data_IF_013875917793
#
_entry.id   IF_013875917793
#
_cell.length_a   1.000
_cell.length_b   1.000
_cell.length_c   1.000
_cell.angle_alpha   90.00
_cell.angle_beta   90.00
_cell.angle_gamma   90.00
#
_symmetry.space_group_name_H-M   'P 1'
#
loop_
_entity.id
_entity.type
_entity.pdbx_description
1 polymer ?
#
# COMPACT_ATOMS: atom_id res chain seq x y z
N UNK A 1 0.29 23.92 -22.28
CA UNK A 1 1.45 23.10 -22.08
C UNK A 1 0.62 22.01 -22.02
N UNK A 2 0.67 20.74 -22.80
CA UNK A 2 -0.42 19.77 -22.36
C UNK A 2 0.10 19.07 -20.87
N UNK A 3 -1.15 18.71 -20.22
CA UNK A 3 -1.34 18.43 -19.07
C UNK A 3 -0.35 16.99 -19.39
N UNK A 4 0.59 16.67 -18.00
CA UNK A 4 1.04 15.42 -17.85
C UNK A 4 0.22 14.43 -18.24
N UNK A 5 0.97 13.30 -18.91
CA UNK A 5 -0.03 11.81 -18.45
C UNK A 5 -1.82 12.14 -18.77
N UNK A 6 -1.93 12.83 -19.49
CA UNK A 6 -3.51 13.43 -19.88
C UNK A 6 -4.09 12.52 -20.53
N UNK A 7 -2.91 11.97 -21.74
CA UNK A 7 -3.43 10.92 -22.96
C UNK A 7 -3.64 9.32 -22.11
N UNK A 8 -2.71 9.24 -20.94
CA UNK A 8 -2.59 8.12 -20.06
C UNK A 8 -3.77 7.99 -19.72
N UNK A 9 -4.40 8.59 -18.53
CA UNK A 9 -5.73 8.83 -18.53
C UNK A 9 -6.85 8.81 -18.83
N UNK A 10 -6.83 9.63 -20.63
CA UNK A 10 -7.78 9.78 -21.45
C UNK A 10 -8.28 8.03 -21.54
N UNK A 11 -7.03 7.57 -22.56
CA UNK A 11 -6.85 6.22 -23.29
C UNK A 11 -7.69 5.16 -21.96
N UNK A 12 -7.36 4.98 -20.92
CA UNK A 12 -7.33 3.54 -20.03
C UNK A 12 -8.64 4.41 -19.12
N UNK A 13 -9.53 5.30 -19.05
CA UNK A 13 -10.75 6.00 -18.47
C UNK A 13 -11.81 4.89 -19.15
N UNK A 14 -11.69 4.59 -20.63
CA UNK A 14 -13.16 3.41 -20.54
C UNK A 14 -12.66 1.95 -19.96
N UNK A 15 -12.23 1.80 -19.81
CA UNK A 15 -11.65 0.14 -18.91
C UNK A 15 -11.49 0.65 -17.62
N UNK A 16 -11.97 1.94 -16.68
CA UNK A 16 -11.87 1.61 -15.54
C UNK A 16 -13.62 1.16 -15.27
N UNK A 17 -13.41 0.35 -14.04
CA UNK A 17 -14.75 -0.34 -13.25
C UNK A 17 -15.16 0.98 -12.70
N UNK A 18 -16.93 1.58 -12.78
CA UNK A 18 -16.83 2.24 -12.04
C UNK A 18 -17.18 1.61 -10.48
N UNK A 19 -17.13 2.54 -9.93
CA UNK A 19 -17.12 2.34 -7.89
C UNK A 19 -19.09 1.36 -7.87
N UNK A 20 -18.83 0.65 -7.60
CA UNK A 20 -20.87 0.29 -6.91
C UNK A 20 -21.33 1.78 -5.77
N UNK A 21 -22.38 1.64 -5.58
CA UNK A 21 -23.12 2.27 -4.66
C UNK A 21 -23.01 2.02 -3.69
N UNK A 22 -22.60 2.59 -2.62
CA UNK A 22 -21.95 1.35 -0.91
C UNK A 22 -23.00 1.13 -0.31
N UNK A 23 -23.02 0.08 0.25
CA UNK A 23 -23.34 -0.78 1.17
C UNK A 23 -23.37 -0.33 2.64
N UNK A 24 -24.39 -0.30 3.43
CA UNK A 24 -24.04 0.13 5.01
C UNK A 24 -23.13 -0.55 5.45
N UNK A 25 -22.21 -0.28 6.63
CA UNK A 25 -21.06 -0.19 6.46
C UNK A 25 -19.81 -0.35 5.99
N UNK A 26 -20.11 -0.28 4.28
CA UNK A 26 -18.80 0.11 3.28
C UNK A 26 -18.40 1.20 3.89
N UNK A 27 -17.18 1.56 3.22
CA UNK A 27 -16.58 2.88 3.79
C UNK A 27 -16.89 4.38 3.49
N UNK A 28 -17.47 4.35 2.17
CA UNK A 28 -18.21 5.66 1.88
C UNK A 28 -19.78 5.38 1.90
N UNK A 29 -20.22 4.57 2.84
CA UNK A 29 -21.34 4.57 3.36
C UNK A 29 -21.17 5.34 4.80
N UNK A 30 -19.97 5.30 5.80
CA UNK A 30 -19.53 5.58 6.90
C UNK A 30 -18.32 7.04 7.01
N UNK A 31 -18.21 7.24 5.67
CA UNK A 31 -16.76 8.45 5.59
C UNK A 31 -17.47 9.45 4.30
N UNK A 32 -16.96 10.46 4.32
CA UNK A 32 -17.25 11.26 3.56
C UNK A 32 -16.29 11.95 3.07
N UNK A 33 -16.14 11.33 1.73
CA UNK A 33 -14.72 11.85 0.99
C UNK A 33 -14.58 12.15 -0.37
N UNK A 34 -13.97 13.56 -0.49
CA UNK A 34 -14.31 14.51 -1.88
C UNK A 34 -13.51 13.25 -3.17
N UNK A 35 -12.98 13.12 -2.69
CA UNK A 35 -11.37 11.97 -3.17
C UNK A 35 -10.24 12.95 -3.84
N UNK A 36 -9.86 12.88 -4.81
CA UNK A 36 -8.86 13.28 -5.76
C UNK A 36 -9.03 13.74 -6.32
N UNK A 37 -8.57 14.76 -7.09
CA UNK A 37 -8.30 14.48 -9.21
C UNK A 37 -7.22 14.69 -9.15
N UNK A 38 -6.00 14.77 -10.37
CA UNK A 38 -5.16 14.73 -10.87
C UNK A 38 -4.42 16.50 -10.57
N UNK A 39 -5.19 17.35 -10.36
CA UNK A 39 -5.23 18.69 -10.30
C UNK A 39 -4.82 18.70 -8.26
N UNK A 40 -5.38 18.17 -8.16
CA UNK A 40 -5.18 18.75 -6.64
C UNK A 40 -4.54 17.61 -6.01
N UNK A 41 -4.01 16.62 -6.86
CA UNK A 41 -3.08 15.69 -6.32
C UNK A 41 -1.99 17.08 -6.58
N UNK A 42 -1.74 17.81 -7.55
CA UNK A 42 -0.35 18.71 -7.80
C UNK A 42 -0.56 19.85 -6.85
N UNK A 43 -2.17 20.16 -6.75
CA UNK A 43 -1.90 21.71 -5.97
C UNK A 43 -1.34 21.12 -4.44
N UNK A 44 -1.30 19.86 -3.84
CA UNK A 44 -1.43 19.18 -2.55
C UNK A 44 0.70 19.40 -2.51
N UNK A 45 1.08 19.62 -3.54
CA UNK A 45 2.78 19.62 -3.64
C UNK A 45 3.15 18.31 -2.96
N UNK A 46 2.73 16.97 -3.55
CA UNK A 46 2.90 15.51 -3.18
C UNK A 46 4.48 15.20 -2.99
N UNK A 47 4.55 14.18 -2.05
CA UNK A 47 6.19 13.76 -1.88
C UNK A 47 6.45 13.22 -2.92
N UNK A 48 7.25 13.26 -3.75
CA UNK A 48 7.70 13.79 -4.89
C UNK A 48 9.20 12.58 -4.26
N UNK A 49 9.21 11.53 -5.55
CA UNK A 49 10.85 10.66 -6.19
C UNK A 49 11.62 11.06 -6.66
N UNK A 50 12.80 11.81 -5.93
CA UNK A 50 13.76 12.72 -6.18
C UNK A 50 14.91 12.03 -5.86
N UNK A 51 15.93 12.06 -6.47
CA UNK A 51 17.74 12.42 -6.39
C UNK A 51 18.09 12.21 -5.02
N UNK A 52 16.70 12.80 -3.82
CA UNK A 52 17.19 13.42 -2.78
C UNK A 52 16.07 12.45 -1.49
N UNK A 53 14.62 11.82 -2.28
CA UNK A 53 14.29 10.81 -1.79
C UNK A 53 13.84 9.71 -2.75
N UNK A 54 14.49 8.77 -2.41
CA UNK A 54 14.22 7.55 -3.62
C UNK A 54 14.64 5.92 -3.12
N UNK A 55 14.99 6.03 -1.85
CA UNK A 55 14.74 4.72 -1.11
C UNK A 55 13.51 4.45 -0.35
N UNK A 56 13.00 3.14 -0.62
CA UNK A 56 11.90 2.77 0.54
C UNK A 56 12.68 2.00 1.86
N UNK A 57 13.12 2.20 3.04
CA UNK A 57 13.48 1.20 4.19
C UNK A 57 12.25 0.31 4.33
N UNK A 58 12.79 -0.65 5.17
CA UNK A 58 11.64 -1.85 5.71
C UNK A 58 12.55 -1.77 7.35
N UNK A 59 11.53 -1.91 8.20
CA UNK A 59 11.92 -1.92 9.67
C UNK A 59 11.07 -3.98 10.21
N UNK A 60 11.34 -4.92 9.83
CA UNK A 60 10.92 -5.36 10.41
C UNK A 60 10.59 -5.85 12.00
N UNK A 61 9.87 -5.71 12.10
CA UNK A 61 9.63 -6.32 13.51
C UNK A 61 8.61 -7.26 14.05
N UNK A 62 9.49 -8.35 14.86
CA UNK A 62 9.58 -9.41 15.30
C UNK A 62 9.87 -10.23 14.79
N UNK A 63 9.55 -11.96 14.72
CA UNK A 63 10.08 -13.06 13.72
C UNK A 63 9.09 -13.72 13.42
N UNK A 64 9.10 -14.23 12.07
CA UNK A 64 8.35 -14.68 10.68
C UNK A 64 8.62 -15.98 10.78
N UNK A 65 7.64 -16.76 10.53
CA UNK A 65 7.62 -17.59 9.77
C UNK A 65 7.81 -18.66 8.29
N UNK A 66 8.61 -19.01 8.24
CA UNK A 66 9.10 -19.28 6.54
C UNK A 66 8.19 -18.97 5.53
N UNK A 67 6.98 -19.56 5.76
CA UNK A 67 5.87 -18.94 4.81
C UNK A 67 5.98 -17.30 4.84
N UNK A 68 5.73 -17.00 6.20
CA UNK A 68 5.92 -15.12 6.14
C UNK A 68 6.45 -14.71 5.67
N UNK A 69 8.38 -14.99 5.55
CA UNK A 69 8.97 -14.49 4.87
C UNK A 69 9.43 -14.66 3.59
N UNK A 70 8.98 -15.57 2.76
CA UNK A 70 8.42 -15.82 1.90
C UNK A 70 7.47 -14.43 1.37
N UNK A 71 6.40 -14.56 1.92
CA UNK A 71 5.62 -12.64 1.73
C UNK A 71 6.27 -11.78 1.51
N UNK A 72 7.05 -11.85 2.51
CA UNK A 72 8.04 -10.59 2.90
C UNK A 72 9.19 -9.86 1.60
N UNK A 73 9.59 -11.01 1.10
CA UNK A 73 10.59 -11.16 0.06
C UNK A 73 9.60 -10.49 -1.40
N UNK A 74 8.15 -11.14 -1.09
CA UNK A 74 7.85 -10.80 -2.45
C UNK A 74 7.15 -9.28 -2.48
N UNK A 75 6.81 -9.13 -1.39
CA UNK A 75 6.18 -7.96 -1.23
C UNK A 75 7.58 -6.90 -1.15
N UNK A 76 8.76 -6.95 -0.85
CA UNK A 76 10.03 -5.91 -1.03
C UNK A 76 10.05 -6.03 -2.55
N UNK A 77 10.04 -6.92 -3.59
CA UNK A 77 10.11 -7.39 -4.59
C UNK A 77 8.97 -6.37 -5.59
N UNK A 78 7.60 -6.65 -4.92
CA UNK A 78 6.80 -5.85 -5.32
C UNK A 78 6.80 -4.40 -5.63
N UNK A 79 6.85 -3.80 -3.82
CA UNK A 79 7.16 -2.43 -3.97
C UNK A 79 8.15 -1.62 -5.01
N UNK A 80 9.45 -2.49 -5.00
CA UNK A 80 10.58 -2.17 -5.78
C UNK A 80 10.05 -1.77 -7.25
N UNK A 81 8.95 -2.64 -7.55
CA UNK A 81 8.96 -2.71 -8.96
C UNK A 81 7.45 -1.63 -9.16
N UNK A 82 6.62 -1.73 -8.11
CA UNK A 82 5.57 -0.74 -8.63
C UNK A 82 5.70 0.65 -8.18
N UNK A 83 6.87 1.08 -7.26
CA UNK A 83 7.15 2.74 -6.49
C UNK A 83 8.37 2.60 -7.38
N UNK A 84 9.12 2.31 -7.64
CA UNK A 84 10.40 2.10 -9.36
C UNK A 84 11.24 2.78 -8.41
N UNK A 85 11.88 1.63 -6.91
CA UNK A 85 12.17 2.56 -6.52
C UNK A 85 13.18 1.35 -5.44
N UNK A 86 14.27 1.68 -5.17
CA UNK A 86 15.15 0.33 -4.06
C UNK A 86 14.60 0.13 -2.48
N UNK A 87 14.03 -0.53 -2.61
CA UNK A 87 13.74 -1.58 -1.33
C UNK A 87 14.49 -1.83 -0.45
N UNK A 88 15.02 -1.52 0.72
CA UNK A 88 16.08 -2.47 1.89
C UNK A 88 15.86 -3.02 3.20
N UNK A 89 15.65 -3.44 3.32
CA UNK A 89 15.87 -3.72 4.41
C UNK A 89 16.63 -3.11 5.72
N UNK A 90 16.32 -2.65 6.60
CA UNK A 90 17.23 -1.30 7.38
C UNK A 90 17.36 -2.06 8.86
N UNK A 91 16.57 -2.90 9.28
CA UNK A 91 16.25 -3.77 10.41
C UNK A 91 15.54 -4.52 11.06
N UNK A 92 15.93 -5.52 11.85
CA UNK A 92 15.20 -6.17 12.66
C UNK A 92 14.91 -6.21 14.14
N UNK A 93 13.89 -5.78 14.05
CA UNK A 93 13.69 -5.76 15.60
C UNK A 93 13.10 -6.94 16.73
N UNK A 94 13.78 -7.17 17.43
CA UNK A 94 12.57 -8.22 18.47
C UNK A 94 11.08 -7.80 18.81
N UNK A 95 10.63 -7.88 18.75
CA UNK A 95 8.95 -7.70 19.59
C UNK A 95 9.78 -7.48 21.44
N UNK A 96 10.30 -8.45 21.73
CA UNK A 96 10.41 -8.10 23.27
C UNK A 96 11.39 -6.60 23.73
N UNK A 97 11.81 -6.00 22.28
CA UNK A 97 12.32 -4.92 22.70
C UNK A 97 11.63 -3.88 22.52
N UNK A 98 10.27 -4.19 22.00
CA UNK A 98 8.91 -2.77 22.20
C UNK A 98 8.57 -2.84 24.05
N UNK A 99 8.24 -1.90 24.54
CA UNK A 99 8.11 -1.29 25.86
C UNK A 99 7.12 -2.30 26.21
N UNK A 100 6.81 -2.55 27.58
CA UNK A 100 5.13 -3.18 27.80
C UNK A 100 4.30 -2.29 27.86
N UNK A 101 4.00 -0.59 28.06
CA UNK A 101 3.39 0.02 27.33
C UNK A 101 2.88 0.21 25.83
N UNK A 102 3.71 -0.24 25.44
CA UNK A 102 3.48 -0.49 23.52
C UNK A 102 2.84 -1.94 22.93
N UNK A 103 3.01 -2.74 23.71
CA UNK A 103 2.10 -4.11 23.51
C UNK A 103 1.29 -4.52 24.86
N UNK A 104 0.61 -5.12 23.94
CA UNK A 104 -0.81 -5.75 24.93
C UNK A 104 -1.28 -6.99 24.75
N UNK A 105 -1.60 -7.88 25.26
CA UNK A 105 -2.89 -9.03 24.84
C UNK A 105 -4.15 -8.58 24.55
N UNK A 106 -5.08 -8.36 23.72
CA UNK A 106 -5.89 -7.96 23.07
C UNK A 106 -6.64 -8.55 24.53
N UNK A 107 -7.90 -8.22 24.54
CA UNK A 107 -8.67 -8.46 26.08
C UNK A 107 -9.64 -9.77 25.22
N UNK A 108 -10.08 -9.80 24.70
CA UNK A 108 -11.20 -10.86 23.76
C UNK A 108 -10.92 -11.82 23.53
N UNK A 109 -9.37 -12.00 22.90
CA UNK A 109 -9.07 -13.52 21.88
C UNK A 109 -7.44 -13.70 22.34
N UNK A 110 -7.05 -13.02 22.85
CA UNK A 110 -5.54 -13.52 23.75
C UNK A 110 -4.25 -13.10 22.68
N UNK A 111 -4.71 -12.27 21.76
CA UNK A 111 -3.06 -12.17 20.68
C UNK A 111 -2.51 -11.12 21.35
N UNK A 112 -1.40 -10.97 20.92
CA UNK A 112 0.09 -9.73 21.01
C UNK A 112 -0.56 -8.85 20.26
N UNK A 113 -0.61 -7.68 20.71
CA UNK A 113 -1.04 -6.04 19.68
C UNK A 113 0.15 -5.33 20.47
N UNK A 114 0.76 -4.76 18.97
CA UNK A 114 1.90 -3.66 19.13
C UNK A 114 1.12 -2.58 18.79
N UNK A 115 1.51 -1.41 19.93
CA UNK A 115 0.84 0.00 19.33
C UNK A 115 1.64 1.08 18.40
N UNK A 116 0.82 1.02 17.19
CA UNK A 116 1.48 1.27 16.13
C UNK A 116 2.04 3.38 15.98
N UNK A 117 1.26 4.18 16.94
CA UNK A 117 2.24 5.12 17.38
C UNK A 117 3.27 4.89 18.22
N UNK A 118 3.65 4.40 18.85
CA UNK A 118 5.20 4.05 19.22
C UNK A 118 6.22 3.02 18.30
N UNK A 119 5.70 2.67 17.32
CA UNK A 119 6.36 1.85 16.25
C UNK A 119 6.99 3.06 15.01
N UNK A 120 6.07 3.98 14.91
CA UNK A 120 5.91 5.18 14.18
C UNK A 120 6.62 6.38 14.53
N UNK A 121 6.11 6.79 16.03
CA UNK A 121 7.75 7.75 16.56
C UNK A 121 8.69 7.79 17.37
N UNK A 122 8.85 6.47 17.49
CA UNK A 122 9.41 6.12 18.60
C UNK A 122 10.94 5.02 17.78
N UNK A 123 10.77 4.42 16.89
CA UNK A 123 11.27 3.37 16.18
C UNK A 123 11.51 3.95 15.05
N UNK A 124 10.58 4.26 14.28
CA UNK A 124 10.67 4.61 12.90
C UNK A 124 11.11 6.14 12.65
N UNK A 125 10.62 7.25 13.28
CA UNK A 125 10.91 8.28 13.20
C UNK A 125 11.99 8.81 13.50
N UNK A 126 12.98 8.91 14.70
CA UNK A 126 14.39 9.05 15.06
C UNK A 126 15.55 8.87 14.28
N UNK A 127 15.34 6.98 13.27
CA UNK A 127 16.23 6.50 12.67
C UNK A 127 16.05 6.73 10.72
N UNK A 128 15.14 7.08 10.56
CA UNK A 128 14.63 7.38 9.18
C UNK A 128 15.64 8.36 8.58
N UNK A 129 16.14 7.21 7.50
CA UNK A 129 17.62 7.48 6.54
C UNK A 129 16.79 8.97 6.08
N UNK A 130 18.12 9.71 5.73
CA UNK A 130 18.28 10.92 4.95
C UNK A 130 17.49 11.10 3.53
N UNK A 131 17.88 9.78 2.96
CA UNK A 131 17.57 9.43 1.14
C UNK A 131 16.08 8.62 1.22
N UNK A 132 15.33 8.37 2.39
CA UNK A 132 14.09 7.74 2.75
C UNK A 132 13.08 8.51 2.24
N UNK A 133 12.52 7.79 0.75
CA UNK A 133 11.31 8.07 0.52
C UNK A 133 10.42 7.85 1.14
N UNK A 134 10.10 6.32 1.75
CA UNK A 134 9.35 5.78 3.20
C UNK A 134 10.53 5.24 3.65
N UNK A 135 9.99 4.64 5.04
CA UNK A 135 9.85 4.18 6.13
C UNK A 135 8.91 3.58 7.30
N UNK A 136 9.13 2.29 6.53
CA UNK A 136 8.32 1.27 7.20
C UNK A 136 8.65 0.14 7.49
N UNK A 137 7.60 -0.12 8.72
CA UNK A 137 7.50 -0.74 10.07
C UNK A 137 6.72 -1.91 9.26
N UNK A 138 7.48 -3.38 9.62
CA UNK A 138 6.31 -4.67 8.67
C UNK A 138 6.36 -5.56 10.00
N UNK A 139 5.08 -5.90 10.42
CA UNK A 139 5.44 -6.81 11.62
C UNK A 139 4.55 -8.55 10.91
N UNK A 140 4.66 -9.22 11.96
CA UNK A 140 3.53 -10.92 11.87
C UNK A 140 2.51 -10.54 13.42
N UNK A 141 2.89 -9.78 14.03
CA UNK A 141 2.20 -9.56 15.25
C UNK A 141 1.01 -8.52 14.58
N UNK A 142 -0.10 -8.37 15.15
CA UNK A 142 -1.30 -7.96 15.33
C UNK A 142 -1.33 -5.87 15.50
N UNK A 143 -1.83 -5.36 15.04
CA UNK A 143 -1.75 -3.61 15.32
C UNK A 143 -2.51 -2.94 15.96
N UNK A 144 -2.50 -2.07 16.75
CA UNK A 144 -3.99 -1.41 17.62
C UNK A 144 -2.96 0.00 17.57
N UNK A 145 -4.16 1.06 17.34
CA UNK A 145 -3.71 2.36 17.13
C UNK A 145 -4.11 3.14 18.33
N UNK A 146 -4.29 2.70 19.79
CA UNK A 146 -4.70 3.34 20.69
C UNK A 146 -6.30 3.63 20.74
N UNK A 147 -6.38 4.37 22.26
CA UNK A 147 -7.63 5.20 21.85
C UNK A 147 -9.16 4.16 21.88
N UNK A 148 -9.13 3.14 22.31
CA UNK A 148 -10.47 2.66 22.58
C UNK A 148 -10.88 1.18 21.16
N UNK A 149 -10.11 1.80 20.10
CA UNK A 149 -9.87 0.86 18.99
C UNK A 149 -9.71 -0.60 18.82
N UNK A 150 -10.04 -1.26 18.10
CA UNK A 150 -9.82 -3.07 18.42
C UNK A 150 -8.60 -3.39 17.93
N UNK A 151 -8.34 -2.99 16.79
CA UNK A 151 -6.95 -3.05 15.62
C UNK A 151 -7.16 -2.30 14.20
N UNK A 152 -5.72 -2.01 13.87
CA UNK A 152 -5.73 -1.67 12.48
C UNK A 152 -4.66 -2.58 11.53
N UNK A 153 -4.91 -2.64 10.28
CA UNK A 153 -4.29 -3.30 9.39
C UNK A 153 -3.00 -2.88 8.77
N UNK A 154 -2.69 -1.45 9.16
CA UNK A 154 -1.69 -0.47 9.29
C UNK A 154 -2.32 0.97 9.69
N UNK A 155 -0.95 1.94 10.06
CA UNK A 155 -1.29 3.27 9.75
C UNK A 155 0.10 3.84 9.61
N UNK A 156 -0.36 5.20 8.87
CA UNK A 156 0.96 6.30 7.94
C UNK A 156 1.07 7.42 8.70
N UNK A 157 2.25 8.03 9.24
CA UNK A 157 2.10 9.71 9.74
C UNK A 157 2.63 10.06 8.16
N UNK A 158 2.44 10.60 6.80
CA UNK A 158 2.28 11.31 5.75
C UNK A 158 3.27 12.04 5.96
N UNK A 159 3.01 13.19 6.88
CA UNK A 159 4.52 14.22 7.09
C UNK A 159 5.91 13.66 7.43
N UNK A 160 6.06 12.43 8.01
CA UNK A 160 7.11 12.09 8.37
C UNK A 160 7.12 10.64 7.53
N UNK A 161 6.30 10.68 6.52
CA UNK A 161 7.01 9.60 5.66
C UNK A 161 7.24 8.07 6.36
N UNK A 162 6.86 7.33 7.27
CA UNK A 162 6.51 6.67 7.58
C UNK A 162 5.38 5.71 7.77
N UNK A 163 5.16 4.86 8.35
CA UNK A 163 3.95 3.81 7.93
C UNK A 163 4.56 1.95 8.41
N UNK A 164 3.51 1.64 9.09
CA UNK A 164 3.51 0.55 10.09
C UNK A 164 2.25 -0.05 9.51
N UNK A 165 2.43 -1.51 9.13
CA UNK A 165 1.48 -2.65 8.54
C UNK A 165 1.45 -3.90 9.10
N UNK A 166 0.78 -4.69 9.52
CA UNK A 166 0.68 -6.26 9.89
C UNK A 166 0.16 -7.24 8.68
N UNK A 167 0.95 -8.74 8.62
CA UNK A 167 0.58 -9.48 7.80
C UNK A 167 -0.32 -10.14 8.97
N UNK A 168 -0.30 -9.65 10.01
CA UNK A 168 -1.73 -10.77 10.59
C UNK A 168 -2.83 -11.00 10.27
N UNK A 169 -3.52 -10.03 9.81
CA UNK A 169 -4.98 -10.44 9.64
C UNK A 169 -5.31 -10.64 7.64
N UNK A 170 -4.16 -10.75 7.43
CA UNK A 170 -4.23 -10.53 5.54
C UNK A 170 -4.35 -12.28 5.27
N UNK A 171 -4.62 -13.11 6.30
CA UNK A 171 -4.81 -14.64 6.15
C UNK A 171 -4.25 -15.29 6.56
N UNK A 172 -3.75 -16.91 6.42
CA UNK A 172 -3.17 -17.62 6.67
C UNK A 172 -2.10 -17.90 5.90
N UNK A 173 -1.06 -17.77 5.59
CA UNK A 173 -0.21 -18.18 4.38
C UNK A 173 0.47 -19.96 3.93
N UNK A 174 -0.08 -20.65 5.06
CA UNK A 174 -0.18 -22.02 5.00
C UNK A 174 -1.08 -22.62 4.08
N UNK A 175 -2.00 -22.05 4.52
CA UNK A 175 -3.43 -22.15 4.13
C UNK A 175 -4.33 -21.95 2.56
N UNK A 176 -3.42 -20.57 2.39
CA UNK A 176 -3.58 -19.67 1.14
C UNK A 176 -2.91 -18.67 0.87
N UNK A 177 -1.39 -19.32 0.39
CA UNK A 177 -0.01 -18.68 -0.04
C UNK A 177 -0.27 -17.22 -0.81
N UNK A 178 -1.46 -17.30 -1.69
CA UNK A 178 -1.54 -16.25 -2.69
C UNK A 178 -2.53 -15.44 -2.25
N UNK A 179 -3.62 -15.51 -1.92
CA UNK A 179 -4.38 -14.67 -1.36
C UNK A 179 -3.90 -14.10 -0.15
N UNK A 180 -2.67 -15.05 0.59
CA UNK A 180 -2.37 -13.68 1.94
C UNK A 180 -1.58 -13.12 1.36
N UNK A 181 -0.68 -13.19 -0.02
CA UNK A 181 0.45 -12.37 -0.14
C UNK A 181 -0.56 -11.44 -1.42
N UNK A 182 -1.56 -11.42 -2.02
CA UNK A 182 -2.80 -10.72 -2.73
C UNK A 182 -3.04 -9.19 -1.51
N UNK A 183 -3.40 -9.96 -0.55
CA UNK A 183 -3.89 -9.01 0.37
C UNK A 183 -2.73 -8.49 1.08
N UNK A 184 -1.46 -9.10 1.29
CA UNK A 184 -0.25 -7.79 1.79
C UNK A 184 0.65 -6.88 0.83
N UNK A 185 0.59 -7.35 -0.35
CA UNK A 185 0.61 -6.55 -1.72
C UNK A 185 -0.13 -5.61 -1.76
N UNK A 186 -1.40 -5.35 -1.43
CA UNK A 186 -2.23 -4.42 -1.39
C UNK A 186 -2.13 -3.85 -0.37
N UNK A 187 -2.30 -3.71 0.57
CA UNK A 187 -1.45 -3.03 1.88
C UNK A 187 -0.73 -2.19 1.91
N UNK A 188 0.58 -2.93 1.83
CA UNK A 188 1.24 -2.03 1.46
C UNK A 188 1.56 -1.50 0.36
N UNK A 189 1.34 -1.35 -0.43
CA UNK A 189 0.90 -0.70 -1.73
C UNK A 189 0.47 1.07 -1.60
N UNK A 190 -0.50 0.76 -0.85
CA UNK A 190 -1.86 1.06 -0.52
C UNK A 190 -1.39 2.46 0.32
N UNK A 191 -0.88 1.84 1.74
CA UNK A 191 -0.13 2.72 2.54
C UNK A 191 1.23 3.92 2.05
N UNK A 192 1.90 3.28 1.21
CA UNK A 192 2.96 3.93 -0.04
C UNK A 192 2.36 4.85 -0.56
N UNK A 193 1.31 4.41 -1.10
CA UNK A 193 0.48 5.42 -1.70
C UNK A 193 0.15 6.77 -1.15
N UNK A 194 -0.58 6.51 0.14
CA UNK A 194 -0.46 7.84 1.07
C UNK A 194 0.88 8.42 1.79
N UNK A 195 1.72 8.05 1.37
CA UNK A 195 3.27 8.02 1.54
C UNK A 195 3.70 9.31 0.74
N UNK A 196 2.92 9.02 -0.66
CA UNK A 196 2.51 9.81 -2.35
C UNK A 196 2.14 11.02 -1.71
N UNK A 197 1.19 11.20 -0.94
CA UNK A 197 0.16 11.81 -0.87
C UNK A 197 -0.77 11.49 -2.11
N UNK A 198 -1.31 10.39 -1.87
CA UNK A 198 -2.50 10.38 -2.88
C UNK A 198 -3.67 9.87 -1.81
N UNK A 199 -4.63 10.58 -1.91
CA UNK A 199 -5.88 10.37 -1.04
C UNK A 199 -6.30 8.77 -1.76
N UNK A 200 -7.57 8.45 -0.36
CA UNK A 200 -8.62 7.42 -0.96
C UNK A 200 -8.89 8.17 -2.36
N UNK A 201 -8.96 6.82 -3.51
CA UNK A 201 -9.65 7.12 -4.95
C UNK A 201 -11.20 6.94 -4.69
N UNK A 202 -12.52 7.90 -5.16
CA UNK A 202 -13.49 8.01 -4.86
C UNK A 202 -14.07 7.62 -6.51
N UNK A 203 -13.34 7.98 -8.13
CA UNK A 203 -13.60 7.99 -8.96
C UNK A 203 -13.79 6.33 -9.71
N UNK A 204 -13.22 5.45 -8.78
CA UNK A 204 -12.95 3.99 -9.89
C UNK A 204 -12.96 3.04 -8.84
N UNK A 205 -13.22 1.63 -8.99
CA UNK A 205 -12.67 0.87 -8.05
C UNK A 205 -10.95 0.89 -8.45
N UNK A 206 -10.03 0.75 -7.48
CA UNK A 206 -9.47 1.19 -7.38
C UNK A 206 -8.20 0.71 -6.00
N UNK A 207 -6.87 0.39 -6.42
CA UNK A 207 -6.30 0.20 -5.19
C UNK A 207 -5.89 1.14 -3.97
N UNK A 208 -6.19 2.52 -4.55
CA UNK A 208 -6.38 3.12 -3.21
C UNK A 208 -8.16 3.32 -3.11
N UNK A 209 -8.99 2.57 -3.18
CA UNK A 209 -10.09 2.66 -2.60
C UNK A 209 -9.91 2.41 -0.75
N UNK A 210 -10.77 3.68 -0.08
CA UNK A 210 -10.90 3.20 1.36
C UNK A 210 -11.69 2.06 1.58
N UNK A 211 -11.51 1.39 2.81
CA UNK A 211 -12.15 -0.46 3.06
C UNK A 211 -12.06 0.51 4.80
N UNK A 212 -13.57 -0.51 5.05
CA UNK A 212 -14.09 -1.16 6.30
C UNK A 212 -14.01 -2.13 6.99
N UNK A 213 -13.60 -2.96 6.07
CA UNK A 213 -13.82 -4.23 6.45
C UNK A 213 -13.54 -5.40 5.15
N UNK A 214 -12.97 -6.77 5.43
CA UNK A 214 -12.03 -7.30 4.58
C UNK A 214 -12.90 -7.89 3.18
N UNK A 215 -14.19 -7.54 3.41
CA UNK A 215 -14.90 -8.46 2.39
C UNK A 215 -14.85 -7.31 1.34
N UNK A 216 -14.83 -5.99 1.43
CA UNK A 216 -14.77 -4.70 0.87
C UNK A 216 -13.24 -4.24 -0.05
N UNK A 217 -12.35 -4.67 1.29
CA UNK A 217 -10.85 -4.98 0.72
C UNK A 217 -10.55 -5.80 -0.63
N UNK A 218 -10.96 -6.97 -0.45
CA UNK A 218 -10.47 -8.26 -1.08
C UNK A 218 -10.93 -7.74 -2.43
N UNK A 219 -12.42 -7.39 -2.55
CA UNK A 219 -13.35 -6.92 -4.11
C UNK A 219 -12.42 -5.42 -4.36
N UNK A 220 -11.31 -4.85 -3.98
CA UNK A 220 -10.75 -4.09 -4.33
C UNK A 220 -9.86 -4.70 -5.18
N UNK A 221 -9.24 -4.16 -6.53
CA UNK A 221 -8.09 -4.36 -7.26
C UNK A 221 -6.50 -4.28 -6.73
N UNK A 222 -5.56 -4.89 -7.17
CA UNK A 222 -4.49 -4.57 -6.82
C UNK A 222 -3.72 -3.14 -7.98
N UNK A 223 -4.06 -3.09 -8.68
CA UNK A 223 -4.19 -2.20 -9.88
C UNK A 223 -4.57 -0.84 -9.39
N UNK A 224 -3.91 0.38 -9.57
CA UNK A 224 -4.40 2.09 -9.92
C UNK A 224 -5.01 1.93 -11.00
N UNK A 225 -6.57 2.70 -10.53
CA UNK A 225 -7.32 2.97 -11.54
C UNK A 225 -6.43 4.39 -12.44
N UNK A 226 -7.15 5.12 -13.39
CA UNK A 226 -6.27 5.81 -14.67
C UNK A 226 -5.98 7.00 -13.98
N UNK A 227 -7.07 7.78 -12.93
CA UNK A 227 -6.86 8.49 -12.32
C UNK A 227 -5.35 8.60 -11.13
N UNK A 228 -5.88 7.33 -10.26
CA UNK A 228 -4.43 7.26 -9.84
C UNK A 228 -3.38 6.48 -10.31
N UNK A 229 -3.35 6.25 -11.51
CA UNK A 229 -2.34 5.59 -12.30
C UNK A 229 -0.94 6.73 -12.79
N UNK A 230 -2.31 8.06 -13.58
CA UNK A 230 -1.40 9.44 -13.73
C UNK A 230 -0.89 9.87 -12.70
N UNK A 231 -1.41 9.50 -11.61
CA UNK A 231 -0.73 10.27 -10.32
C UNK A 231 0.90 9.83 -9.95
N UNK A 232 0.69 8.65 -10.34
CA UNK A 232 2.06 7.29 -10.03
C UNK A 232 2.54 7.51 -10.95
N UNK A 233 2.47 7.69 -11.98
CA UNK A 233 3.62 7.53 -13.26
C UNK A 233 3.95 9.14 -13.45
N UNK A 234 3.90 10.26 -13.32
CA UNK A 234 3.58 11.60 -12.80
C UNK A 234 4.86 11.55 -11.32
N UNK A 235 4.31 10.76 -10.60
CA UNK A 235 5.47 11.16 -9.94
C UNK A 235 7.01 10.61 -9.46
N UNK A 236 6.57 9.37 -10.24
CA UNK A 236 8.31 8.39 -10.14
C UNK A 236 8.48 8.75 -11.50
N UNK A 237 8.07 8.99 -12.08
CA UNK A 237 8.81 10.06 -14.01
C UNK A 237 8.92 8.60 -14.48
N UNK A 238 7.73 7.54 -14.45
CA UNK A 238 8.05 6.66 -15.62
C UNK A 238 7.64 6.59 -16.52
N UNK A 239 7.94 5.91 -17.96
CA UNK A 239 7.13 5.38 -19.14
C UNK A 239 5.59 4.62 -18.75
N UNK A 240 4.42 4.74 -19.14
CA UNK A 240 3.30 4.07 -18.47
C UNK A 240 3.65 2.36 -18.76
N UNK A 241 3.55 2.05 -20.29
CA UNK A 241 4.14 0.93 -21.40
C UNK A 241 5.32 -0.23 -20.58
N UNK A 242 6.16 0.39 -20.45
CA UNK A 242 7.76 0.01 -19.36
C UNK A 242 6.82 -0.58 -18.27
N UNK A 243 6.62 0.47 -17.56
CA UNK A 243 5.77 0.41 -16.04
C UNK A 243 4.61 -0.36 -15.90
N UNK A 244 3.90 -0.83 -16.93
CA UNK A 244 2.44 -2.02 -16.41
C UNK A 244 3.26 -3.17 -17.06
N UNK A 245 4.28 -3.46 -17.72
CA UNK A 245 4.85 -4.58 -18.70
C UNK A 245 5.52 -5.08 -17.18
N UNK A 246 6.37 -4.77 -16.46
CA UNK A 246 6.96 -5.38 -15.62
C UNK A 246 5.94 -5.53 -13.97
N UNK A 247 4.85 -4.75 -13.91
CA UNK A 247 4.16 -5.22 -13.28
C UNK A 247 3.47 -6.32 -13.66
N UNK A 248 2.79 -6.18 -14.79
CA UNK A 248 2.00 -7.58 -15.69
C UNK A 248 2.91 -8.76 -15.10
N UNK A 249 4.53 -8.74 -15.79
CA UNK A 249 5.45 -10.13 -15.13
C UNK A 249 5.50 -10.40 -14.05
N UNK A 250 5.74 -8.97 -12.88
CA UNK A 250 5.22 -9.75 -11.62
C UNK A 250 4.00 -10.90 -10.93
N UNK A 251 3.06 -10.13 -11.84
CA UNK A 251 1.59 -10.69 -11.41
C UNK A 251 1.61 -12.08 -11.74
N UNK A 252 1.85 -12.03 -13.25
CA UNK A 252 1.88 -13.70 -13.87
C UNK A 252 2.69 -14.74 -13.06
N UNK A 253 3.88 -14.28 -12.66
CA UNK A 253 5.03 -15.17 -12.07
C UNK A 253 4.45 -15.51 -10.85
N UNK A 254 3.56 -15.11 -10.41
CA UNK A 254 3.09 -15.31 -8.31
C UNK A 254 1.75 -15.40 -8.68
N UNK A 255 0.59 -15.84 -9.99
CA UNK A 255 -0.56 -16.45 -9.46
C UNK A 255 -1.50 -15.38 -9.54
N UNK A 256 -1.20 -14.15 -9.65
CA UNK A 256 -2.40 -12.59 -9.79
C UNK A 256 -3.05 -12.58 -11.27
N UNK A 257 -3.87 -13.75 -11.82
CA UNK A 257 -4.11 -13.72 -12.58
C UNK A 257 -5.42 -12.72 -13.06
N UNK A 258 -6.22 -12.37 -12.12
CA UNK A 258 -7.20 -11.26 -12.40
C UNK A 258 -6.21 -10.06 -12.97
N UNK A 259 -5.51 -9.99 -11.80
CA UNK A 259 -4.27 -8.18 -12.28
C UNK A 259 -3.43 -8.56 -13.28
N UNK A 260 -3.49 -9.67 -13.45
CA UNK A 260 -2.03 -9.86 -14.74
C UNK A 260 -3.20 -9.31 -16.15
N UNK A 261 -4.68 -9.56 -16.30
CA UNK A 261 -5.28 -9.52 -17.35
C UNK A 261 -5.63 -7.92 -17.49
N UNK A 262 -5.50 -7.23 -16.13
CA UNK A 262 -6.14 -5.81 -16.36
C UNK A 262 -4.59 -4.85 -17.09
N UNK A 263 -3.66 -5.52 -16.39
CA UNK A 263 -2.30 -4.63 -16.97
C UNK A 263 -2.05 -5.34 -18.40
N UNK A 264 -2.67 -6.28 -19.23
CA UNK A 264 -2.41 -6.91 -20.35
C UNK A 264 -3.47 -5.82 -21.13
N UNK A 265 -4.51 -5.47 -20.77
CA UNK A 265 -5.60 -4.68 -21.46
C UNK A 265 -5.32 -3.74 -21.20
N UNK A 266 -4.23 -2.53 -20.69
CA UNK A 266 -4.12 -1.47 -20.41
C UNK A 266 -2.90 -1.05 -21.01
N UNK A 267 -2.38 -2.20 -20.66
CA UNK A 267 -0.94 -2.39 -22.23
C UNK A 267 -1.05 -1.90 -23.73
N UNK A 268 -2.14 -3.40 -24.31
CA UNK A 268 -2.60 -2.69 -25.51
C UNK A 268 -3.59 -1.30 -26.02
N UNK A 269 -4.57 -1.05 -25.16
CA UNK A 269 -5.10 0.37 -25.30
C UNK A 269 -3.96 1.65 -25.37
N UNK A 270 -3.08 1.39 -24.53
CA UNK A 270 -1.84 2.28 -24.53
C UNK A 270 -0.93 2.06 -25.73
N UNK A 271 -1.03 0.92 -26.61
CA UNK A 271 -0.12 0.87 -27.58
C UNK A 271 -0.29 1.07 -28.68
N UNK A 272 -2.04 1.06 -28.73
CA UNK A 272 -2.67 1.91 -29.94
C UNK A 272 -2.96 3.03 -29.86
#
# INVERSE_FOLDING_TARGET
MSEPYLELERKLRPLADPLPSPRPGDWLAEHDEPGQTFAEYLDAKPVRKSDKLHTIYLCLAGDFTEAQRRILDLVRDYLALFFDSPVKVQRQIALASIPARARRTHPSWGDQQVLTGYVLHEVLEPERPADALAYLALTASDLWPGKGWNFVFGEANLWQRTGVWSIYRNGDPVEDFTLCLRRTLGTAAHELCHVLTMHHCTAFRCLMNGSNHQEERDARPLHLCPVCLRKLCWNLRVEPVPYLTKMKAFCKQNGLNPETGSYEQAIATLTT
#
